data_IF_739444006810
#
_entry.id   IF_739444006810
#
_cell.length_a   1.000
_cell.length_b   1.000
_cell.length_c   1.000
_cell.angle_alpha   90.00
_cell.angle_beta   90.00
_cell.angle_gamma   90.00
#
_symmetry.space_group_name_H-M   'P 1'
#
loop_
_entity.id
_entity.type
_entity.pdbx_description
1 polymer ?
#
# COMPACT_ATOMS: atom_id res chain seq x y z
N UNK A 1 -6.76 -26.65 -9.47
CA UNK A 1 -6.90 -25.38 -10.28
C UNK A 1 -6.68 -23.75 -9.11
N UNK A 2 -5.30 -22.98 -9.23
CA UNK A 2 -5.20 -21.51 -8.52
C UNK A 2 -6.03 -20.80 -8.53
N UNK A 3 -7.49 -20.04 -7.96
CA UNK A 3 -8.16 -19.20 -8.53
C UNK A 3 -7.21 -18.11 -7.91
N UNK A 4 -6.76 -17.36 -9.22
CA UNK A 4 -6.01 -16.34 -8.53
C UNK A 4 -7.44 -15.12 -8.82
N UNK A 5 -7.38 -13.69 -7.71
CA UNK A 5 -8.47 -12.89 -7.75
C UNK A 5 -7.47 -11.94 -8.05
N UNK A 6 -7.76 -10.61 -8.33
CA UNK A 6 -7.55 -9.18 -8.78
C UNK A 6 -7.90 -8.55 -7.82
N UNK A 7 -7.49 -7.49 -6.62
CA UNK A 7 -8.12 -6.32 -5.78
C UNK A 7 -7.18 -5.38 -5.85
N UNK A 8 -7.48 -4.70 -4.79
CA UNK A 8 -7.02 -3.25 -3.96
C UNK A 8 -6.70 -3.68 -2.93
N UNK A 9 -5.35 -3.12 -2.38
CA UNK A 9 -5.00 -3.25 -1.05
C UNK A 9 -5.28 -2.18 0.06
N UNK A 10 -6.48 -2.28 0.77
CA UNK A 10 -6.51 -0.77 2.03
C UNK A 10 -5.69 -1.27 3.27
N UNK A 11 -4.84 -1.26 3.24
CA UNK A 11 -3.83 -1.85 4.68
C UNK A 11 -3.92 -3.30 4.87
N UNK A 12 -4.19 -3.67 5.89
CA UNK A 12 -4.77 -5.16 6.18
C UNK A 12 -6.07 -5.69 5.63
N UNK A 13 -7.07 -4.64 4.52
CA UNK A 13 -7.96 -5.51 4.15
C UNK A 13 -7.65 -5.29 2.58
N UNK A 14 -7.79 -6.71 2.01
CA UNK A 14 -7.64 -7.10 0.56
C UNK A 14 -8.92 -6.93 0.04
N UNK A 15 -9.33 -5.81 -0.85
CA UNK A 15 -11.05 -5.83 -1.61
C UNK A 15 -10.89 -6.24 -3.10
N UNK A 16 -11.35 -7.55 -3.22
CA UNK A 16 -10.82 -8.44 -4.67
C UNK A 16 -12.46 -8.11 -5.80
N UNK A 17 -11.99 -7.98 -7.02
CA UNK A 17 -12.87 -7.66 -7.85
C UNK A 17 -13.64 -8.48 -8.01
N UNK A 18 -13.65 -10.02 -7.87
CA UNK A 18 -14.77 -11.25 -7.93
C UNK A 18 -14.80 -11.73 -6.71
N UNK A 19 -15.84 -12.50 -6.28
CA UNK A 19 -16.40 -13.46 -5.35
C UNK A 19 -15.11 -14.43 -5.34
N UNK A 20 -14.86 -14.42 -4.37
CA UNK A 20 -13.70 -15.81 -3.91
C UNK A 20 -14.26 -16.86 -3.19
N UNK A 21 -14.11 -18.32 -3.38
CA UNK A 21 -14.67 -18.65 -1.94
C UNK A 21 -14.18 -18.55 -1.18
N UNK A 22 -14.89 -19.19 0.26
CA UNK A 22 -14.06 -18.68 1.43
C UNK A 22 -12.72 -19.12 2.07
N UNK A 23 -11.72 -18.33 2.50
CA UNK A 23 -10.34 -18.09 2.62
C UNK A 23 -9.98 -18.44 3.94
N UNK A 24 -11.14 -18.60 4.67
CA UNK A 24 -10.53 -18.80 6.12
C UNK A 24 -9.69 -19.83 6.40
N UNK A 25 -8.71 -19.22 7.28
CA UNK A 25 -8.20 -20.51 7.64
C UNK A 25 -7.20 -21.37 7.06
N UNK A 26 -7.03 -20.43 5.66
CA UNK A 26 -6.00 -20.80 4.32
C UNK A 26 -5.28 -19.76 4.23
N UNK A 27 -4.06 -20.65 4.61
CA UNK A 27 -2.91 -19.76 3.91
C UNK A 27 -3.13 -19.32 2.32
N UNK A 28 -2.35 -17.65 1.70
CA UNK A 28 -2.93 -17.02 1.06
C UNK A 28 -1.44 -16.61 0.20
N UNK A 29 -1.39 -16.31 -0.88
CA UNK A 29 0.04 -15.25 -1.63
C UNK A 29 -0.61 -13.85 -2.17
N UNK A 30 -0.16 -12.97 -1.91
CA UNK A 30 -0.44 -12.33 -2.47
C UNK A 30 0.45 -11.91 -2.82
N UNK A 31 0.53 -10.74 -4.40
CA UNK A 31 1.27 -10.69 -5.46
C UNK A 31 0.89 -9.10 -5.73
N UNK A 32 1.92 -8.35 -4.96
CA UNK A 32 1.97 -6.68 -5.09
C UNK A 32 2.31 -6.40 -6.56
N UNK A 33 1.48 -5.77 -7.25
CA UNK A 33 1.96 -5.02 -8.82
C UNK A 33 1.83 -3.48 -8.58
N UNK A 34 2.98 -3.06 -8.64
CA UNK A 34 2.50 -1.22 -8.93
C UNK A 34 1.53 -1.21 -10.05
N UNK A 35 0.65 -0.50 -10.23
CA UNK A 35 -0.53 0.23 -10.54
C UNK A 35 0.54 1.17 -11.60
N UNK A 36 0.30 1.07 -13.00
CA UNK A 36 1.15 1.50 -14.12
C UNK A 36 0.51 3.19 -14.26
N UNK A 37 -0.49 3.36 -13.55
CA UNK A 37 -0.99 4.70 -13.27
C UNK A 37 -0.57 5.16 -12.18
N UNK A 38 0.35 5.17 -11.56
CA UNK A 38 1.09 5.72 -10.78
C UNK A 38 2.19 6.90 -11.59
N UNK A 39 1.65 7.40 -12.55
CA UNK A 39 2.49 8.32 -13.30
C UNK A 39 2.24 9.76 -11.70
N UNK A 40 2.72 9.64 -11.05
CA UNK A 40 3.30 10.63 -9.81
C UNK A 40 4.64 11.12 -11.01
N UNK A 41 4.43 11.78 -12.20
CA UNK A 41 5.61 12.02 -12.50
C UNK A 41 5.48 13.90 -12.45
N UNK A 42 5.84 13.76 -10.90
CA UNK A 42 5.90 14.86 -9.93
C UNK A 42 7.14 15.86 -10.91
N UNK A 43 6.90 16.46 -11.27
CA UNK A 43 7.53 17.17 -11.97
C UNK A 43 9.29 17.75 -10.42
N UNK A 44 10.79 18.13 -10.63
CA UNK A 44 11.78 18.08 -9.44
C UNK A 44 10.93 19.25 -8.54
N UNK A 45 10.71 20.63 -9.21
CA UNK A 45 10.08 21.56 -8.40
C UNK A 45 8.95 21.62 -7.78
N UNK A 46 8.02 20.87 -8.30
CA UNK A 46 6.69 20.31 -7.61
C UNK A 46 6.74 19.16 -6.09
N UNK A 47 7.83 18.21 -6.47
CA UNK A 47 8.37 17.56 -5.19
C UNK A 47 9.07 18.17 -4.41
N UNK A 48 10.25 19.35 -4.56
CA UNK A 48 10.37 20.38 -3.85
C UNK A 48 9.33 21.48 -2.79
N UNK A 49 8.03 21.43 -3.23
CA UNK A 49 7.48 22.39 -3.17
C UNK A 49 6.35 21.31 -1.83
N UNK A 50 6.12 20.19 -2.09
CA UNK A 50 5.74 19.30 -1.34
C UNK A 50 6.50 18.80 -0.22
N UNK A 51 7.57 18.49 -0.80
CA UNK A 51 8.86 18.15 0.24
C UNK A 51 8.66 19.61 1.61
N UNK A 52 9.29 21.00 0.99
CA UNK A 52 8.58 21.79 2.02
C UNK A 52 7.53 22.01 2.96
N UNK A 53 6.42 21.81 2.35
CA UNK A 53 5.33 21.83 2.78
C UNK A 53 5.26 20.82 4.29
N UNK A 54 5.49 19.69 3.88
CA UNK A 54 6.39 18.67 4.68
C UNK A 54 6.73 18.29 5.77
N UNK A 55 7.86 19.39 5.44
CA UNK A 55 8.78 20.22 6.54
C UNK A 55 8.21 21.27 7.39
N UNK A 56 7.55 21.85 6.67
CA UNK A 56 6.73 23.02 7.57
C UNK A 56 5.63 22.39 8.53
N UNK A 57 4.85 21.42 8.14
CA UNK A 57 3.48 21.10 8.52
C UNK A 57 3.28 19.85 8.41
N UNK A 58 4.50 18.95 8.54
CA UNK A 58 4.15 17.44 8.60
C UNK A 58 3.95 16.97 9.82
N UNK A 59 3.45 15.73 10.05
CA UNK A 59 3.11 14.64 11.30
C UNK A 59 4.36 15.41 12.23
N UNK A 60 4.03 16.00 13.22
CA UNK A 60 5.43 16.32 14.49
C UNK A 60 5.58 15.15 15.62
N UNK A 61 5.89 14.49 15.65
CA UNK A 61 6.25 13.45 16.71
C UNK A 61 7.07 11.87 15.72
N UNK A 62 7.63 11.67 16.82
CA UNK A 62 8.36 9.69 16.30
C UNK A 62 7.10 8.90 15.30
N UNK A 63 7.35 9.08 14.03
CA UNK A 63 6.14 8.47 12.98
C UNK A 63 6.04 6.84 14.37
N UNK A 64 4.99 6.62 14.86
CA UNK A 64 4.46 5.45 15.24
C UNK A 64 4.73 4.64 14.65
N UNK A 65 6.33 3.55 14.52
CA UNK A 65 5.98 2.05 14.30
C UNK A 65 4.84 1.56 14.79
N UNK A 66 3.93 1.45 14.46
CA UNK A 66 3.11 0.58 14.50
C UNK A 66 3.38 -0.74 13.74
N UNK A 67 3.91 -1.11 15.15
CA UNK A 67 4.59 -2.67 14.72
C UNK A 67 6.21 -3.04 13.96
N UNK A 68 7.25 -2.98 14.63
CA UNK A 68 8.34 -3.14 14.01
C UNK A 68 8.19 -4.96 13.54
N UNK A 69 8.32 -4.50 12.32
CA UNK A 69 7.72 -6.00 11.40
C UNK A 69 9.47 -6.85 12.02
N UNK A 70 8.99 -8.00 12.77
CA UNK A 70 9.58 -9.12 12.50
C UNK A 70 9.78 -9.82 10.93
N UNK A 71 11.20 -9.31 10.28
CA UNK A 71 11.38 -9.95 8.99
C UNK A 71 12.01 -11.31 9.24
N UNK A 72 11.29 -12.52 8.80
CA UNK A 72 11.73 -13.46 8.38
C UNK A 72 13.17 -14.35 8.44
#
# INVERSE_FOLDING_TARGET
MSTMAMGWIHGKIVELDDQVPKLEGRRVRLVLEPVEDSELNVMPSEQRRLWRQWVESGPQGPIEDDEAWEVP
#
